data_IF_896679181780
#
_entry.id   IF_896679181780
#
_cell.length_a   1.000
_cell.length_b   1.000
_cell.length_c   1.000
_cell.angle_alpha   90.00
_cell.angle_beta   90.00
_cell.angle_gamma   90.00
#
_symmetry.space_group_name_H-M   'P 1'
#
loop_
_entity.id
_entity.type
_entity.pdbx_description
1 polymer ?
#
# COMPACT_ATOMS: atom_id res chain seq x y z
N UNK A 1 21.52 5.63 -15.41
CA UNK A 1 19.81 5.50 -14.95
C UNK A 1 19.64 6.53 -14.46
N UNK A 2 18.72 7.44 -14.43
CA UNK A 2 18.47 8.57 -13.41
C UNK A 2 17.96 7.84 -12.15
N UNK A 3 18.51 8.57 -10.94
CA UNK A 3 18.31 7.79 -9.58
C UNK A 3 17.08 8.97 -9.34
N UNK A 4 16.14 8.36 -8.53
CA UNK A 4 14.85 9.12 -8.03
C UNK A 4 15.26 10.06 -6.72
N UNK A 5 15.94 11.29 -7.31
CA UNK A 5 15.73 11.88 -6.15
C UNK A 5 14.39 12.52 -5.46
N UNK A 6 14.18 11.57 -4.51
CA UNK A 6 13.20 11.64 -3.73
C UNK A 6 13.72 11.54 -2.24
N UNK A 7 12.90 11.71 -0.97
CA UNK A 7 13.49 11.49 0.22
C UNK A 7 12.86 9.58 0.09
N UNK A 8 13.55 8.85 1.44
CA UNK A 8 14.00 7.17 1.62
C UNK A 8 12.52 7.26 2.09
N UNK A 9 11.44 7.84 2.55
CA UNK A 9 10.08 7.74 3.11
C UNK A 9 8.99 7.84 1.82
N UNK A 10 9.75 8.61 1.11
CA UNK A 10 8.18 8.56 -0.11
C UNK A 10 8.87 7.21 -0.66
N UNK A 11 9.82 6.74 -1.03
CA UNK A 11 10.23 5.92 -1.61
C UNK A 11 9.70 4.24 -1.11
N UNK A 12 9.73 4.00 0.31
CA UNK A 12 9.18 3.89 1.39
C UNK A 12 7.62 3.01 0.71
N UNK A 13 7.10 4.69 1.25
CA UNK A 13 5.75 5.17 1.05
C UNK A 13 4.78 4.49 -0.32
N UNK A 14 5.97 4.36 -1.68
CA UNK A 14 5.67 4.22 -3.23
C UNK A 14 5.83 2.54 -2.70
N UNK A 15 7.10 2.16 -2.77
CA UNK A 15 7.20 0.44 -2.09
C UNK A 15 6.20 -0.17 -1.31
N UNK A 16 5.86 0.51 -0.47
CA UNK A 16 4.35 -0.55 0.19
C UNK A 16 3.00 -0.33 -0.45
N UNK A 17 2.51 0.58 -1.14
CA UNK A 17 1.36 1.77 -1.57
C UNK A 17 1.35 0.60 -3.30
N UNK A 18 2.47 -0.38 -3.96
CA UNK A 18 2.09 -0.75 -4.51
C UNK A 18 3.29 -2.10 -4.33
N UNK A 19 3.83 -2.53 -3.24
CA UNK A 19 4.63 -3.92 -3.59
C UNK A 19 3.30 -4.97 -2.84
N UNK A 20 2.62 -3.88 -1.28
CA UNK A 20 1.41 -5.09 -0.59
C UNK A 20 1.07 -5.35 -1.58
N UNK A 21 0.07 -4.93 -2.64
CA UNK A 21 -0.96 -4.95 -3.40
C UNK A 21 -0.35 -6.10 -4.57
N UNK A 22 0.49 -6.24 -5.24
CA UNK A 22 1.48 -7.12 -6.09
C UNK A 22 1.52 -8.42 -4.74
N UNK A 23 2.33 -8.17 -3.97
CA UNK A 23 2.68 -9.51 -3.02
C UNK A 23 1.18 -10.36 -2.85
N UNK A 24 0.12 -9.51 -2.64
CA UNK A 24 -1.36 -10.08 -2.50
C UNK A 24 -2.01 -10.44 -3.77
N UNK A 25 -1.99 -10.44 -4.93
CA UNK A 25 -1.91 -11.25 -5.97
C UNK A 25 -1.29 -12.35 -6.13
N UNK A 26 -0.22 -11.83 -5.76
CA UNK A 26 0.58 -13.18 -6.02
C UNK A 26 0.03 -14.51 -5.23
N UNK A 27 -0.04 -13.65 -3.58
CA UNK A 27 -0.66 -14.91 -3.19
C UNK A 27 -1.82 -15.54 -3.52
N UNK A 28 -2.64 -14.71 -4.06
CA UNK A 28 -3.92 -15.19 -4.80
C UNK A 28 -3.87 -16.24 -5.52
N UNK A 29 -2.46 -16.02 -6.29
CA UNK A 29 -2.12 -17.04 -7.43
C UNK A 29 -2.49 -18.74 -6.70
N UNK A 30 -1.81 -18.80 -5.14
CA UNK A 30 -2.45 -20.21 -5.05
C UNK A 30 -3.58 -21.06 -5.21
N UNK A 31 -4.93 -20.25 -4.45
CA UNK A 31 -6.24 -20.68 -4.68
C UNK A 31 -6.52 -20.70 -5.68
N UNK A 32 -6.17 -19.83 -6.83
CA UNK A 32 -6.61 -20.01 -7.97
C UNK A 32 -6.06 -21.36 -8.90
N UNK A 33 -5.00 -21.57 -8.36
CA UNK A 33 -4.18 -22.48 -9.44
C UNK A 33 -4.46 -24.28 -8.67
N UNK A 34 -4.79 -23.85 -7.14
CA UNK A 34 -4.76 -25.37 -6.71
C UNK A 34 -5.94 -25.81 -6.00
N UNK A 35 -7.10 -24.60 -5.79
CA UNK A 35 -8.42 -24.78 -5.38
C UNK A 35 -9.45 -24.30 -6.61
N UNK A 36 -9.02 -24.07 -7.57
CA UNK A 36 -9.95 -23.55 -8.62
C UNK A 36 -10.82 -21.96 -8.26
N UNK A 37 -10.32 -21.31 -7.56
CA UNK A 37 -11.17 -20.38 -7.03
C UNK A 37 -11.24 -19.21 -8.62
N UNK A 38 -12.01 -18.43 -8.28
CA UNK A 38 -12.51 -17.61 -9.49
C UNK A 38 -11.65 -16.46 -9.59
N UNK A 39 -11.40 -16.20 -10.95
CA UNK A 39 -10.78 -14.60 -11.05
C UNK A 39 -10.64 -13.32 -10.65
N UNK A 40 -12.52 -13.47 -9.50
CA UNK A 40 -13.15 -12.39 -8.82
C UNK A 40 -12.26 -12.37 -7.37
N UNK A 41 -11.14 -12.68 -7.40
CA UNK A 41 -10.47 -12.87 -5.42
C UNK A 41 -9.41 -11.46 -6.36
N UNK A 42 -9.14 -11.45 -7.16
CA UNK A 42 -8.10 -10.52 -7.49
C UNK A 42 -8.74 -8.86 -7.68
N UNK A 43 -10.29 -8.65 -7.22
CA UNK A 43 -10.61 -7.31 -7.38
C UNK A 43 -10.21 -6.14 -6.31
N UNK A 44 -10.08 -7.33 -4.78
CA UNK A 44 -9.46 -6.27 -4.09
C UNK A 44 -7.90 -6.17 -3.80
N UNK A 45 -6.68 -6.75 -4.40
CA UNK A 45 -6.01 -6.64 -4.86
C UNK A 45 -5.19 -5.40 -5.66
N UNK A 46 -6.38 -5.70 -7.21
CA UNK A 46 -6.18 -4.69 -8.30
C UNK A 46 -6.62 -3.14 -7.78
N UNK A 47 -7.86 -2.93 -6.99
CA UNK A 47 -8.34 -1.77 -6.33
C UNK A 47 -7.35 -1.20 -5.80
N UNK A 48 -6.46 -2.07 -4.37
CA UNK A 48 -5.57 -1.63 -3.95
C UNK A 48 -4.24 -0.89 -4.72
N UNK A 49 -4.18 -1.48 -5.62
CA UNK A 49 -2.77 -1.57 -6.49
C UNK A 49 -2.95 -0.32 -7.36
N UNK A 50 -4.44 0.21 -8.06
CA UNK A 50 -5.18 1.23 -8.59
C UNK A 50 -5.14 2.23 -7.89
N UNK A 51 -5.68 2.03 -6.24
CA UNK A 51 -4.92 3.57 -5.52
C UNK A 51 -3.97 3.63 -5.37
N UNK A 52 -3.04 3.04 -4.72
CA UNK A 52 -1.78 3.24 -4.92
C UNK A 52 -0.70 3.30 -5.53
N UNK A 53 -1.12 3.27 -7.05
CA UNK A 53 -0.61 3.73 -7.94
C UNK A 53 -0.57 5.13 -8.40
N UNK A 54 -2.05 5.46 -8.05
CA UNK A 54 -2.85 6.82 -8.46
C UNK A 54 -1.90 7.71 -6.97
N UNK A 55 -1.89 7.98 -6.02
CA UNK A 55 -1.21 7.82 -5.34
C UNK A 55 0.34 8.36 -5.18
N UNK A 56 0.96 6.90 -5.81
CA UNK A 56 2.15 7.51 -5.89
C UNK A 56 2.76 7.97 -6.81
N UNK A 57 1.74 8.08 -7.98
CA UNK A 57 2.02 8.92 -8.80
C UNK A 57 1.44 10.61 -8.82
N UNK A 58 0.96 10.68 -7.94
CA UNK A 58 0.27 12.21 -7.16
C UNK A 58 2.19 11.99 -6.57
N UNK A 59 2.79 11.50 -5.62
CA UNK A 59 3.72 11.89 -4.83
C UNK A 59 4.99 12.12 -5.29
N UNK A 60 4.98 11.27 -7.34
CA UNK A 60 6.35 11.63 -7.44
C UNK A 60 5.66 13.12 -8.57
N UNK A 61 4.84 13.56 -8.79
CA UNK A 61 4.19 14.92 -9.28
C UNK A 61 4.28 15.76 -8.02
N UNK A 62 4.53 16.00 -6.73
CA UNK A 62 4.58 16.50 -5.65
C UNK A 62 3.04 17.22 -5.51
N UNK A 63 1.93 16.40 -5.76
CA UNK A 63 0.57 16.84 -5.45
C UNK A 63 0.36 16.77 -3.97
N UNK A 64 -0.18 17.76 -3.30
CA UNK A 64 -0.46 17.91 -1.43
C UNK A 64 -1.43 16.89 -1.39
N UNK A 65 -2.34 16.90 -2.60
CA UNK A 65 -3.70 16.11 -2.24
C UNK A 65 -3.14 14.58 -2.48
N UNK A 66 -2.62 13.73 -2.81
CA UNK A 66 -2.00 12.43 -2.73
C UNK A 66 -1.16 12.30 -1.75
N UNK A 67 -1.06 12.99 -0.56
CA UNK A 67 -0.57 13.12 0.66
C UNK A 67 -1.71 12.60 1.43
N UNK A 68 -2.79 13.67 1.01
CA UNK A 68 -4.00 12.69 1.90
C UNK A 68 -5.00 11.68 1.47
N UNK A 69 -5.12 11.54 0.12
CA UNK A 69 -4.95 10.28 -0.83
C UNK A 69 -5.04 9.03 0.05
N UNK A 70 -2.94 9.07 0.31
CA UNK A 70 -2.40 7.94 0.87
C UNK A 70 -2.96 7.85 1.83
N UNK A 71 -2.67 8.55 2.68
CA UNK A 71 -3.39 8.61 4.44
C UNK A 71 -4.81 7.83 4.93
N UNK A 72 -5.78 8.17 3.74
CA UNK A 72 -6.88 7.44 3.46
C UNK A 72 -6.75 5.82 2.94
N UNK A 73 -6.03 5.86 1.37
CA UNK A 73 -5.67 4.51 1.24
C UNK A 73 -5.08 3.52 2.24
N UNK A 74 -4.41 4.07 3.32
CA UNK A 74 -3.28 3.51 4.11
C UNK A 74 -4.37 3.22 4.99
N UNK A 75 -4.97 3.83 5.72
CA UNK A 75 -6.02 3.40 6.98
C UNK A 75 -7.09 2.38 6.60
N UNK A 76 -7.89 2.40 5.03
CA UNK A 76 -8.56 1.84 4.28
C UNK A 76 -8.14 -0.12 4.27
N UNK A 77 -7.33 0.00 3.77
CA UNK A 77 -6.61 -1.01 3.20
C UNK A 77 -5.97 -1.58 4.86
N UNK A 78 -5.49 -0.95 5.88
CA UNK A 78 -4.89 -1.68 7.09
C UNK A 78 -5.77 -1.94 7.57
N UNK A 79 -7.56 -1.38 7.66
CA UNK A 79 -8.30 -2.17 8.60
C UNK A 79 -9.34 -3.25 8.01
N UNK A 80 -8.82 -3.53 6.45
CA UNK A 80 -9.08 -4.32 5.67
C UNK A 80 -8.13 -5.27 6.06
N UNK A 81 -7.02 -5.25 6.17
CA UNK A 81 -5.96 -6.39 6.79
C UNK A 81 -6.13 -6.73 7.75
N UNK A 82 -6.61 -5.67 8.79
CA UNK A 82 -6.86 -6.04 10.23
C UNK A 82 -8.06 -7.44 10.27
N UNK A 83 -9.18 -6.90 9.83
CA UNK A 83 -10.15 -8.28 9.40
C UNK A 83 -9.62 -9.29 8.53
N UNK A 84 -9.04 -9.80 7.57
CA UNK A 84 -8.13 -10.38 6.96
C UNK A 84 -7.74 -11.45 7.61
N UNK A 85 -6.87 -10.68 8.93
CA UNK A 85 -6.12 -11.17 9.73
C UNK A 85 -6.72 -11.99 11.21
N UNK A 86 -8.16 -11.50 11.50
CA UNK A 86 -9.08 -11.99 12.47
C UNK A 86 -10.13 -13.21 11.63
N UNK A 87 -9.99 -13.08 10.46
CA UNK A 87 -11.04 -14.10 9.58
C UNK A 87 -10.26 -15.20 8.90
N UNK A 88 -8.67 -14.75 8.41
CA UNK A 88 -8.16 -16.02 8.22
C UNK A 88 -8.48 -17.48 8.90
N UNK A 89 -7.75 -18.05 8.07
CA UNK A 89 -7.89 -19.72 8.90
C UNK A 89 -6.77 -20.46 8.75
N UNK A 90 -5.96 -20.03 7.57
CA UNK A 90 -4.63 -20.45 6.94
C UNK A 90 -3.80 -19.33 8.21
N UNK A 91 -2.27 -19.81 8.76
CA UNK A 91 -1.41 -19.12 9.32
C UNK A 91 -0.60 -18.17 8.52
N UNK A 92 -0.09 -18.58 7.67
CA UNK A 92 0.33 -17.80 6.49
C UNK A 92 -0.28 -16.57 5.74
N UNK A 93 -1.50 -16.71 5.35
CA UNK A 93 -2.57 -15.43 5.35
C UNK A 93 -2.55 -14.81 6.73
N UNK A 94 -2.86 -15.17 8.03
CA UNK A 94 -2.82 -14.30 9.07
C UNK A 94 -0.67 -13.35 9.33
N UNK A 95 -0.27 -14.30 9.18
CA UNK A 95 1.20 -13.44 8.62
C UNK A 95 1.45 -12.72 7.61
N UNK A 96 0.79 -12.92 5.94
CA UNK A 96 0.74 -11.80 5.67
C UNK A 96 -0.31 -10.68 5.48
N UNK A 97 -1.59 -11.19 6.37
CA UNK A 97 -2.24 -9.81 6.61
C UNK A 97 -1.97 -9.05 7.46
N UNK A 98 -1.30 -9.31 8.63
CA UNK A 98 -0.34 -8.89 10.23
C UNK A 98 0.34 -7.53 9.64
N UNK A 99 1.88 -8.79 8.57
CA UNK A 99 2.49 -7.46 7.65
C UNK A 99 1.80 -6.27 6.90
N UNK A 100 0.41 -6.61 6.24
CA UNK A 100 0.32 -5.78 5.58
C UNK A 100 -0.30 -4.62 6.48
N UNK A 101 -1.09 -5.03 7.26
CA UNK A 101 -1.39 -3.73 8.41
C UNK A 101 -0.51 -3.11 8.99
N UNK A 102 0.36 -3.32 9.34
CA UNK A 102 1.41 -2.72 10.26
C UNK A 102 2.52 -2.15 8.82
N UNK A 103 2.48 -2.61 7.89
CA UNK A 103 3.37 -1.78 6.09
C UNK A 103 2.26 -0.44 6.17
N UNK A 104 0.87 -0.77 6.10
CA UNK A 104 -0.13 0.08 5.49
C UNK A 104 -0.43 1.26 6.84
N UNK A 105 0.02 0.41 7.85
CA UNK A 105 -0.04 1.50 9.16
C UNK A 105 1.12 2.25 9.24
N UNK A 106 2.26 2.00 8.87
CA UNK A 106 3.48 2.63 8.35
C UNK A 106 3.85 3.62 7.29
N UNK A 107 2.93 2.83 6.44
CA UNK A 107 2.72 3.95 5.27
C UNK A 107 2.33 5.47 5.69
N UNK A 108 1.02 5.95 6.46
CA UNK A 108 0.38 6.28 7.23
C UNK A 108 1.26 7.50 8.20
N UNK A 109 2.20 6.80 8.58
CA UNK A 109 3.01 7.61 9.29
C UNK A 109 4.33 8.25 8.54
N UNK A 110 4.69 7.67 7.78
CA UNK A 110 5.68 8.04 6.89
C UNK A 110 4.79 9.37 5.75
N UNK A 111 3.88 9.24 5.70
CA UNK A 111 2.71 10.37 5.04
C UNK A 111 2.53 11.55 5.70
N UNK A 112 2.88 11.41 7.03
CA UNK A 112 2.93 12.21 8.14
C UNK A 112 4.23 12.77 8.60
N UNK A 113 5.55 12.31 7.83
CA UNK A 113 6.82 12.94 8.36
C UNK A 113 7.03 13.87 7.73
N UNK A 114 8.07 14.52 8.60
CA UNK A 114 8.46 16.14 8.05
C UNK A 114 9.14 15.94 6.65
N UNK A 115 10.33 14.94 6.76
CA UNK A 115 10.76 14.58 5.03
C UNK A 115 9.78 14.65 4.02
N UNK A 116 8.90 14.07 4.22
CA UNK A 116 7.80 13.92 2.82
C UNK A 116 7.06 15.71 2.72
N UNK A 117 6.63 15.62 4.28
CA UNK A 117 5.73 16.79 4.01
C UNK A 117 6.81 18.08 3.42
N UNK A 118 8.03 18.29 3.78
CA UNK A 118 9.00 18.94 2.74
C UNK A 118 8.90 18.69 1.51
N UNK A 119 8.92 17.72 0.98
CA UNK A 119 9.65 16.83 0.07
C UNK A 119 8.17 17.57 -1.43
N UNK A 120 7.01 17.63 -0.56
CA UNK A 120 5.64 17.76 -1.36
C UNK A 120 5.04 18.96 -1.30
N UNK A 121 5.40 19.76 -0.26
CA UNK A 121 4.99 21.49 0.22
C UNK A 121 6.13 22.26 0.06
N UNK A 122 7.30 21.79 0.10
CA UNK A 122 8.26 23.11 0.26
C UNK A 122 8.83 23.11 1.50
N UNK A 123 8.99 24.82 0.91
CA UNK A 123 9.63 25.51 2.33
C UNK A 123 8.49 25.86 3.46
N UNK A 124 7.20 25.52 3.02
CA UNK A 124 5.62 26.02 3.89
C UNK A 124 5.79 24.25 4.82
N UNK A 125 6.67 23.87 4.61
CA UNK A 125 5.82 22.21 5.67
C UNK A 125 6.62 22.35 6.58
#
# INVERSE_FOLDING_TARGET
MRTWQAPAEVKVVAGLLVGLPVAWALLDLIPVLSAGSGLAIYRMPALALILGGVVTTGLVHKMGSARIGGMVVSVVFALLHAFLLLGAALWWNKLFSGLSFAGYGYAFVLLNSMPLKRHILGAQA
#
